data_IF_020963880317
#
_entry.id   IF_020963880317
#
_cell.length_a   1.000
_cell.length_b   1.000
_cell.length_c   1.000
_cell.angle_alpha   90.00
_cell.angle_beta   90.00
_cell.angle_gamma   90.00
#
_symmetry.space_group_name_H-M   'P 1'
#
loop_
_entity.id
_entity.type
_entity.pdbx_description
1 polymer ?
#
# COMPACT_ATOMS: atom_id res chain seq x y z
N UNK A 1 12.48 -14.14 -3.88
CA UNK A 1 11.86 -14.21 -5.84
C UNK A 1 10.45 -13.23 -5.49
N UNK A 2 9.91 -12.75 -6.02
CA UNK A 2 8.67 -11.80 -6.44
C UNK A 2 8.53 -11.44 -7.67
N UNK A 3 7.68 -10.53 -8.12
CA UNK A 3 6.97 -10.10 -9.07
C UNK A 3 6.34 -8.83 -8.67
N UNK A 4 6.15 -8.15 -9.82
CA UNK A 4 5.03 -6.96 -9.89
C UNK A 4 3.86 -7.37 -10.53
N UNK A 5 2.49 -6.98 -9.96
CA UNK A 5 1.40 -7.25 -10.39
C UNK A 5 0.41 -5.75 -10.23
N UNK A 6 -0.32 -5.54 -11.34
CA UNK A 6 -1.58 -4.43 -10.65
C UNK A 6 -2.46 -5.35 -9.37
N UNK A 7 -2.89 -4.52 -8.69
CA UNK A 7 -3.77 -4.92 -8.39
C UNK A 7 -5.29 -4.89 -8.45
N UNK A 8 -6.53 -5.74 -8.41
CA UNK A 8 -7.93 -5.51 -8.81
C UNK A 8 -8.40 -6.67 -8.14
N UNK A 9 -9.65 -6.04 -8.03
CA UNK A 9 -11.24 -6.61 -6.84
C UNK A 9 -11.57 -7.72 -7.76
N UNK A 10 -11.80 -8.52 -7.49
CA UNK A 10 -12.67 -9.50 -7.32
C UNK A 10 -14.01 -9.10 -8.28
N UNK A 11 -13.95 -9.28 -9.85
CA UNK A 11 -14.86 -8.34 -11.03
C UNK A 11 -15.90 -9.35 -11.03
N UNK A 12 -15.74 -10.88 -10.39
CA UNK A 12 -16.99 -11.86 -10.51
C UNK A 12 -18.44 -11.44 -9.53
N UNK A 13 -17.46 -10.81 -8.06
CA UNK A 13 -18.52 -10.07 -7.15
C UNK A 13 -19.10 -9.19 -7.77
N UNK A 14 -18.34 -8.38 -8.42
CA UNK A 14 -19.02 -6.72 -8.95
C UNK A 14 -19.87 -7.66 -10.23
N UNK A 15 -20.13 -8.68 -10.56
CA UNK A 15 -21.17 -8.85 -12.08
C UNK A 15 -22.19 -10.04 -11.45
N UNK A 16 -22.10 -10.64 -10.11
CA UNK A 16 -23.22 -11.04 -8.98
C UNK A 16 -23.46 -10.04 -8.98
N UNK A 17 -23.10 -9.29 -7.88
CA UNK A 17 -23.98 -8.08 -7.50
C UNK A 17 -24.75 -6.91 -8.90
N UNK A 18 -24.40 -6.85 -10.04
CA UNK A 18 -25.30 -6.08 -11.18
C UNK A 18 -25.85 -7.17 -11.82
N UNK A 19 -25.69 -8.03 -12.22
CA UNK A 19 -26.59 -8.69 -12.78
C UNK A 19 -26.97 -9.76 -12.32
N UNK A 20 -26.85 -10.67 -11.24
CA UNK A 20 -27.62 -11.54 -10.37
C UNK A 20 -28.31 -10.85 -9.31
N UNK A 21 -28.20 -9.54 -8.77
CA UNK A 21 -28.95 -8.75 -7.87
C UNK A 21 -28.50 -9.17 -6.37
N UNK A 22 -27.32 -9.29 -6.07
CA UNK A 22 -27.06 -10.04 -5.06
C UNK A 22 -26.30 -9.06 -4.28
N UNK A 23 -26.97 -8.42 -2.92
CA UNK A 23 -26.54 -7.24 -2.24
C UNK A 23 -25.18 -7.52 -1.41
N UNK A 24 -24.97 -8.75 -1.25
CA UNK A 24 -23.46 -9.09 -0.90
C UNK A 24 -23.09 -10.82 -1.67
N UNK A 25 -22.62 -9.94 -3.05
CA UNK A 25 -21.74 -10.86 -3.16
C UNK A 25 -20.50 -11.71 -3.01
N UNK A 26 -20.75 -13.12 -2.88
CA UNK A 26 -19.55 -13.44 -2.36
C UNK A 26 -18.06 -13.66 -3.24
N UNK A 27 -18.15 -13.50 -4.53
CA UNK A 27 -16.64 -13.66 -5.35
C UNK A 27 -16.49 -14.86 -6.16
N UNK A 28 -15.12 -15.20 -6.25
CA UNK A 28 -14.25 -16.19 -6.51
C UNK A 28 -13.71 -16.62 -5.50
N UNK A 29 -12.67 -15.13 -4.89
CA UNK A 29 -11.76 -15.16 -4.25
C UNK A 29 -12.02 -14.76 -2.63
N UNK A 30 -12.19 -16.00 -1.87
CA UNK A 30 -12.46 -15.77 -0.20
C UNK A 30 -11.24 -14.78 0.41
N UNK A 31 -11.88 -14.29 1.74
CA UNK A 31 -11.04 -13.50 2.52
C UNK A 31 -10.09 -14.15 2.81
N UNK A 32 -8.64 -13.16 2.81
CA UNK A 32 -7.44 -13.82 3.46
C UNK A 32 -6.21 -14.48 1.80
N UNK A 33 -6.97 -14.94 0.80
CA UNK A 33 -6.64 -15.09 -0.46
C UNK A 33 -6.38 -14.05 -1.36
N UNK A 34 -5.43 -14.56 -2.06
CA UNK A 34 -5.49 -14.07 -3.69
C UNK A 34 -5.20 -15.05 -4.72
N UNK A 35 -5.17 -14.37 -5.98
CA UNK A 35 -5.36 -15.11 -6.75
C UNK A 35 -4.79 -14.07 -7.98
N UNK A 36 -3.62 -14.97 -8.67
CA UNK A 36 -2.65 -14.40 -10.21
C UNK A 36 -2.12 -15.88 -10.67
N UNK A 37 -2.45 -15.23 -12.14
CA UNK A 37 -2.47 -16.62 -13.26
C UNK A 37 -0.80 -17.04 -13.02
N UNK A 38 0.06 -16.55 -12.66
CA UNK A 38 1.04 -16.53 -12.03
C UNK A 38 1.66 -18.21 -11.40
N UNK A 39 0.44 -17.69 -10.57
CA UNK A 39 1.02 -19.35 -9.49
C UNK A 39 0.05 -20.45 -9.70
N UNK A 40 -0.76 -20.35 -11.52
CA UNK A 40 -1.30 -21.51 -11.55
C UNK A 40 -0.23 -22.93 -11.45
N UNK A 41 0.84 -22.37 -12.22
CA UNK A 41 1.99 -23.72 -12.40
C UNK A 41 2.96 -23.58 -11.27
N UNK A 42 2.27 -23.23 -10.16
CA UNK A 42 3.37 -23.04 -8.94
C UNK A 42 3.39 -24.43 -8.01
N UNK A 43 3.69 -24.36 -6.66
CA UNK A 43 3.20 -24.84 -5.42
C UNK A 43 3.50 -23.97 -4.52
N UNK A 44 3.30 -22.72 -4.35
CA UNK A 44 3.37 -21.48 -3.76
C UNK A 44 1.87 -21.54 -3.37
N UNK A 45 1.98 -21.34 -1.43
CA UNK A 45 0.91 -21.40 -0.81
C UNK A 45 0.55 -20.37 0.06
N UNK A 46 1.54 -19.15 -0.33
CA UNK A 46 1.78 -17.88 0.70
C UNK A 46 2.28 -16.77 -0.29
N UNK A 47 2.07 -15.67 0.02
CA UNK A 47 2.78 -14.45 -0.67
C UNK A 47 2.80 -13.38 0.00
N UNK A 48 3.60 -12.13 0.36
CA UNK A 48 3.02 -11.12 1.23
C UNK A 48 2.99 -10.16 0.07
N UNK A 49 2.19 -9.50 -0.27
CA UNK A 49 1.73 -8.39 -0.77
C UNK A 49 2.54 -7.01 -0.46
N UNK A 50 3.17 -6.12 -1.24
CA UNK A 50 3.67 -4.91 -0.47
C UNK A 50 3.22 -3.68 -1.86
N UNK A 51 3.03 -2.28 -1.55
CA UNK A 51 2.86 -1.42 -2.13
C UNK A 51 4.02 -0.36 -1.93
N UNK A 52 4.47 0.48 -3.03
CA UNK A 52 5.43 1.12 -2.85
C UNK A 52 4.95 2.75 -2.71
N UNK A 53 5.07 3.53 -1.73
CA UNK A 53 5.99 2.92 -0.76
C UNK A 53 5.78 2.03 0.44
N UNK A 54 6.37 1.14 0.44
CA UNK A 54 6.38 0.46 1.55
C UNK A 54 7.13 0.93 2.59
N UNK A 55 6.65 1.37 3.97
CA UNK A 55 7.54 2.02 4.64
C UNK A 55 7.52 1.70 6.39
N UNK A 56 6.44 0.67 6.58
CA UNK A 56 6.34 -0.15 7.72
C UNK A 56 6.08 -1.44 7.76
N UNK A 57 6.18 -2.18 8.73
CA UNK A 57 6.26 -3.93 8.86
C UNK A 57 4.43 -3.90 9.11
N UNK A 58 3.59 -3.07 9.37
CA UNK A 58 1.98 -2.70 9.47
C UNK A 58 1.47 -2.87 7.98
N UNK A 59 1.92 -2.37 7.01
CA UNK A 59 1.40 -2.83 5.71
C UNK A 59 1.69 -4.04 4.87
N UNK A 60 2.52 -5.03 5.63
CA UNK A 60 2.64 -6.36 5.48
C UNK A 60 1.56 -7.08 4.60
N UNK A 61 0.99 -7.31 3.49
CA UNK A 61 -0.36 -7.90 2.89
C UNK A 61 -0.33 -9.25 2.75
N UNK A 62 0.14 -10.19 4.18
CA UNK A 62 0.33 -11.99 4.36
C UNK A 62 -0.90 -12.74 3.48
N UNK A 63 -0.90 -13.19 2.56
CA UNK A 63 -2.12 -13.53 1.63
C UNK A 63 -1.75 -15.56 1.35
N UNK A 64 -2.82 -15.91 1.33
CA UNK A 64 -2.57 -17.44 0.95
C UNK A 64 -2.79 -17.24 -0.47
N UNK A 65 -2.04 -18.19 -1.32
CA UNK A 65 -2.62 -17.93 -2.58
C UNK A 65 -3.57 -19.30 -3.12
N UNK A 66 -4.75 -19.00 -4.14
CA UNK A 66 -5.62 -19.33 -4.22
C UNK A 66 -5.36 -20.10 -5.45
N UNK A 67 -5.32 -21.30 -5.92
CA UNK A 67 -5.20 -22.42 -7.06
C UNK A 67 -6.72 -22.71 -7.23
N UNK A 68 -7.26 -21.99 -8.68
CA UNK A 68 -8.83 -22.38 -8.66
C UNK A 68 -8.60 -22.59 -10.24
N UNK A 69 -8.82 -23.66 -10.66
CA UNK A 69 -9.62 -23.76 -12.33
C UNK A 69 -10.85 -22.78 -12.79
N UNK A 70 -11.74 -22.40 -12.05
CA UNK A 70 -12.87 -21.49 -12.13
C UNK A 70 -12.08 -20.02 -11.97
N UNK A 71 -11.13 -19.61 -11.01
CA UNK A 71 -10.46 -18.34 -11.09
C UNK A 71 -9.26 -18.24 -12.58
N UNK A 72 -8.84 -18.99 -12.75
CA UNK A 72 -7.88 -19.47 -14.19
C UNK A 72 -8.99 -19.06 -15.35
N UNK A 73 -10.66 -19.39 -15.47
CA UNK A 73 -11.20 -18.79 -16.46
C UNK A 73 -11.34 -17.76 -16.67
N UNK A 74 -12.16 -16.85 -15.31
CA UNK A 74 -12.31 -15.97 -15.67
C UNK A 74 -11.26 -14.61 -15.36
N UNK A 75 -10.18 -14.79 -14.73
CA UNK A 75 -9.04 -13.96 -14.29
C UNK A 75 -7.41 -14.79 -15.16
N UNK A 76 -7.60 -14.95 -16.35
CA UNK A 76 -6.26 -15.04 -17.18
C UNK A 76 -5.20 -14.05 -17.41
N UNK A 77 -5.26 -12.82 -16.91
CA UNK A 77 -4.85 -11.77 -16.85
C UNK A 77 -3.02 -11.94 -15.91
N UNK A 78 -2.38 -11.24 -15.80
CA UNK A 78 -0.92 -10.69 -15.54
C UNK A 78 -1.72 -10.13 -13.98
N UNK A 79 -2.69 -9.64 -13.87
CA UNK A 79 -3.36 -8.84 -12.25
C UNK A 79 -3.88 -10.06 -11.20
N UNK A 80 -2.86 -9.33 -9.83
CA UNK A 80 -3.56 -10.05 -8.52
C UNK A 80 -4.58 -9.15 -8.28
N UNK A 81 -6.11 -10.22 -8.26
CA UNK A 81 -7.04 -10.48 -8.16
C UNK A 81 -7.13 -10.73 -6.74
N UNK A 82 -7.75 -9.85 -5.52
CA UNK A 82 -8.03 -9.46 -4.32
C UNK A 82 -9.83 -9.64 -4.03
N UNK A 83 -9.94 -10.88 -2.99
CA UNK A 83 -11.62 -10.39 -2.37
C UNK A 83 -12.09 -9.11 -2.07
N UNK A 84 -13.21 -8.92 -2.76
CA UNK A 84 -14.09 -7.86 -2.18
C UNK A 84 -13.91 -7.75 -0.70
N UNK A 85 -14.43 -8.94 0.01
CA UNK A 85 -14.14 -8.53 1.66
C UNK A 85 -12.82 -8.53 2.67
N UNK A 86 -11.62 -8.68 1.66
CA UNK A 86 -10.64 -7.90 2.52
C UNK A 86 -9.98 -6.66 2.44
N UNK A 87 -9.59 -6.73 3.61
CA UNK A 87 -9.05 -4.77 3.93
C UNK A 87 -7.66 -5.22 3.46
N UNK A 88 -7.30 -6.16 2.39
CA UNK A 88 -5.84 -6.03 1.92
C UNK A 88 -5.80 -3.99 0.54
N UNK A 89 -6.61 -3.87 0.16
CA UNK A 89 -6.56 -2.46 -0.21
C UNK A 89 -6.64 -1.31 0.71
N UNK A 90 -6.85 -1.36 1.94
CA UNK A 90 -7.00 -0.70 3.07
C UNK A 90 -5.47 -0.93 3.30
N UNK A 91 -4.98 -2.33 4.07
CA UNK A 91 -3.95 -2.05 4.68
C UNK A 91 -2.56 -1.68 3.75
N UNK A 92 -2.81 -1.86 2.30
CA UNK A 92 -2.03 -1.52 1.39
C UNK A 92 -2.02 0.32 0.93
N UNK A 93 -3.02 0.54 1.49
CA UNK A 93 -3.51 2.15 1.23
C UNK A 93 -3.39 2.05 -0.71
N UNK A 94 -3.79 0.75 -1.39
CA UNK A 94 -3.85 0.57 -2.60
C UNK A 94 -5.44 1.23 -3.72
N UNK A 95 -5.41 1.74 -4.65
CA UNK A 95 -6.42 2.41 -5.32
C UNK A 95 -6.55 1.47 -6.27
N UNK A 96 -7.91 1.10 -7.04
CA UNK A 96 -8.26 0.35 -8.79
C UNK A 96 -8.19 1.03 -9.45
N UNK A 97 -7.27 2.26 -9.12
CA UNK A 97 -6.77 3.18 -10.41
C UNK A 97 -5.63 2.87 -11.69
N UNK A 98 -4.64 1.47 -11.00
CA UNK A 98 -3.65 1.25 -11.60
C UNK A 98 -2.65 0.90 -10.45
N UNK A 99 -2.84 0.89 -9.13
CA UNK A 99 -1.51 1.05 -9.01
C UNK A 99 -0.90 -0.63 -8.75
N UNK A 100 0.35 -0.91 -8.65
CA UNK A 100 1.30 -1.89 -8.48
C UNK A 100 1.36 -2.44 -6.98
N UNK A 101 1.65 -3.78 -6.72
CA UNK A 101 1.79 -4.03 -5.80
C UNK A 101 3.51 -5.41 -6.26
N UNK A 102 3.90 -5.30 -5.47
CA UNK A 102 5.20 -6.37 -5.13
C UNK A 102 4.30 -7.40 -4.69
N UNK A 103 4.39 -9.23 -5.26
CA UNK A 103 4.53 -10.22 -4.49
C UNK A 103 5.52 -10.55 -4.51
N UNK A 104 5.42 -10.81 -3.03
CA UNK A 104 7.05 -11.44 -2.45
C UNK A 104 6.26 -13.19 -2.24
N UNK A 105 7.48 -14.06 -2.59
CA UNK A 105 6.84 -15.62 -2.24
C UNK A 105 8.01 -16.38 -1.80
N UNK A 106 9.21 -15.29 -1.55
CA UNK A 106 10.67 -15.97 -0.67
C UNK A 106 10.33 -16.47 0.59
N UNK A 107 10.69 -17.94 0.91
CA UNK A 107 10.61 -18.18 2.47
C UNK A 107 11.56 -17.62 3.24
N UNK A 108 12.47 -17.31 2.75
CA UNK A 108 13.43 -16.54 3.80
C UNK A 108 12.96 -15.00 4.19
N UNK A 109 12.12 -14.43 3.60
CA UNK A 109 11.27 -13.15 3.71
C UNK A 109 10.29 -13.31 4.33
N UNK A 110 9.37 -14.28 3.93
CA UNK A 110 8.29 -14.78 4.62
C UNK A 110 8.28 -15.27 6.21
N UNK A 111 9.19 -15.81 6.53
CA UNK A 111 9.90 -16.39 7.62
C UNK A 111 10.52 -15.37 8.94
N UNK A 112 11.02 -14.27 7.98
CA UNK A 112 11.18 -13.08 9.45
C UNK A 112 10.09 -12.06 9.26
N UNK A 113 8.58 -12.03 8.42
CA UNK A 113 7.59 -11.23 8.77
C UNK A 113 6.64 -11.53 10.19
N UNK A 114 6.33 -10.67 10.96
CA UNK A 114 5.85 -10.60 12.22
C UNK A 114 4.20 -10.84 11.77
N UNK A 115 3.70 -12.21 11.81
CA UNK A 115 2.40 -12.32 11.37
C UNK A 115 1.56 -11.92 12.32
N UNK A 116 1.67 -11.65 13.79
CA UNK A 116 0.50 -11.04 14.66
C UNK A 116 0.67 -9.78 14.40
N UNK A 117 0.75 -8.84 14.21
CA UNK A 117 0.91 -7.23 13.63
C UNK A 117 0.05 -6.77 13.28
N UNK A 118 -1.34 -6.78 13.95
CA UNK A 118 -2.10 -5.65 13.31
C UNK A 118 -1.91 -4.98 12.32
N UNK A 119 -2.45 -4.34 11.02
CA UNK A 119 -2.44 -3.55 9.99
C UNK A 119 -2.67 -2.38 10.68
N UNK A 120 -2.22 -0.93 10.05
CA UNK A 120 -2.90 0.20 10.91
C UNK A 120 -3.39 0.36 9.57
N UNK A 121 -4.77 0.92 9.53
CA UNK A 121 -5.75 1.26 8.78
C UNK A 121 -5.56 2.86 8.80
N UNK A 122 -5.52 3.48 7.85
CA UNK A 122 -5.15 4.86 7.43
C UNK A 122 -6.93 5.47 7.26
N UNK A 123 -7.84 6.40 8.59
CA UNK A 123 -8.79 6.61 8.20
C UNK A 123 -8.63 8.10 7.28
N UNK A 124 -8.90 8.41 5.94
CA UNK A 124 -8.38 9.50 5.30
C UNK A 124 -9.48 10.33 5.46
N UNK A 125 -9.03 11.69 5.78
CA UNK A 125 -9.92 12.94 5.97
C UNK A 125 -10.01 13.49 4.88
N UNK A 126 -11.98 13.71 4.18
CA UNK A 126 -12.26 13.65 3.48
C UNK A 126 -11.55 15.08 2.96
N UNK A 127 -11.81 15.58 1.65
CA UNK A 127 -11.80 17.28 1.73
C UNK A 127 -12.69 17.71 1.72
N UNK A 128 -12.92 19.12 1.83
CA UNK A 128 -14.23 20.02 2.26
C UNK A 128 -13.95 20.19 0.92
N UNK A 129 -15.57 20.22 0.16
CA UNK A 129 -15.66 20.43 -1.43
C UNK A 129 -15.78 22.37 -1.68
N UNK A 130 -14.72 22.66 -2.22
CA UNK A 130 -14.46 23.75 -2.86
C UNK A 130 -15.35 23.96 -4.26
N UNK A 131 -15.09 25.67 -4.81
CA UNK A 131 -14.96 26.14 -5.84
C UNK A 131 -14.90 25.47 -6.96
N UNK A 132 -14.26 25.31 -7.81
CA UNK A 132 -14.07 25.12 -9.27
C UNK A 132 -13.02 26.25 -9.99
N UNK A 133 -12.50 26.57 -9.60
CA UNK A 133 -11.86 27.61 -11.01
C UNK A 133 -9.94 27.77 -11.16
N UNK A 134 -10.20 28.91 -12.62
CA UNK A 134 -8.74 28.25 -13.12
C UNK A 134 -7.63 28.82 -12.11
N UNK A 135 -8.08 29.87 -10.93
CA UNK A 135 -6.52 29.94 -9.64
C UNK A 135 -7.33 29.12 -9.26
N UNK A 136 -7.86 28.35 -8.70
CA UNK A 136 -8.00 27.53 -7.49
C UNK A 136 -7.30 26.17 -8.11
N UNK A 137 -7.38 26.26 -9.32
CA UNK A 137 -6.54 24.72 -9.93
C UNK A 137 -5.27 24.77 -9.66
N UNK A 138 -4.75 25.62 -10.41
CA UNK A 138 -3.32 26.31 -10.63
C UNK A 138 -2.42 26.55 -9.00
N UNK A 139 -3.28 27.14 -7.70
CA UNK A 139 -2.95 27.33 -7.08
C UNK A 139 -2.38 25.56 -6.24
N UNK A 140 -3.58 24.66 -6.48
CA UNK A 140 -3.59 23.72 -6.04
C UNK A 140 -2.16 22.66 -6.83
N UNK A 141 -1.85 22.98 -8.07
CA UNK A 141 -1.21 22.27 -8.86
C UNK A 141 0.61 23.07 -8.45
N UNK A 142 0.51 24.24 -7.90
CA UNK A 142 1.56 24.62 -7.60
C UNK A 142 1.78 23.99 -6.18
N UNK A 143 0.88 24.10 -4.99
CA UNK A 143 0.95 23.56 -3.69
C UNK A 143 1.67 22.07 -3.72
N UNK A 144 1.17 21.27 -4.71
CA UNK A 144 1.46 19.92 -5.09
C UNK A 144 3.06 19.75 -5.40
N UNK A 145 3.01 20.61 -6.22
CA UNK A 145 4.82 20.88 -6.94
C UNK A 145 6.00 20.99 -5.47
N UNK A 146 5.08 22.12 -4.62
CA UNK A 146 6.54 22.58 -3.66
C UNK A 146 6.24 21.46 -2.64
N UNK A 147 5.24 20.94 -2.57
CA UNK A 147 4.86 19.66 -1.43
C UNK A 147 5.69 18.53 -1.70
N UNK A 148 6.12 17.79 -3.08
CA UNK A 148 6.62 16.89 -3.18
C UNK A 148 7.86 16.54 -1.95
N UNK A 149 7.55 16.13 -0.97
CA UNK A 149 8.07 15.24 -0.09
C UNK A 149 8.30 13.91 -0.14
N UNK A 150 7.75 13.45 -0.99
CA UNK A 150 7.50 11.83 -0.43
C UNK A 150 8.57 10.85 -0.49
N UNK A 151 10.04 11.30 -1.46
CA UNK A 151 11.08 11.36 -1.59
C UNK A 151 12.23 11.35 -0.56
N UNK A 152 11.80 12.95 0.25
CA UNK A 152 12.73 13.25 1.19
C UNK A 152 12.23 12.32 2.24
N UNK A 153 10.99 11.64 2.31
CA UNK A 153 10.49 10.95 4.38
C UNK A 153 10.70 9.60 3.58
N UNK A 154 10.58 9.21 2.47
CA UNK A 154 11.30 7.94 2.52
C UNK A 154 12.84 7.68 2.73
N UNK A 155 13.90 8.61 1.74
CA UNK A 155 14.98 8.74 2.25
C UNK A 155 15.43 8.76 3.76
N UNK A 156 14.62 9.61 4.51
CA UNK A 156 15.02 9.79 6.23
C UNK A 156 15.03 8.55 6.78
N UNK A 157 13.32 7.78 6.26
CA UNK A 157 13.42 6.57 6.95
C UNK A 157 14.71 5.71 6.72
N UNK A 158 14.73 5.51 5.37
CA UNK A 158 16.09 4.73 5.10
C UNK A 158 17.27 4.99 5.52
N UNK A 159 17.51 6.67 6.06
CA UNK A 159 18.97 7.02 7.03
C UNK A 159 18.68 6.50 8.19
N UNK A 160 17.43 6.64 8.85
CA UNK A 160 17.27 5.59 10.62
C UNK A 160 18.17 4.47 10.12
N UNK A 161 17.20 3.73 9.14
CA UNK A 161 17.75 2.20 9.12
C UNK A 161 19.22 1.72 8.79
N UNK A 162 19.72 2.82 8.10
CA UNK A 162 21.24 2.70 7.47
C UNK A 162 21.94 3.05 8.47
N UNK A 163 21.80 3.91 9.64
CA UNK A 163 22.70 4.52 10.31
C UNK A 163 23.64 3.28 11.49
N UNK A 164 24.31 3.77 12.26
CA UNK A 164 24.84 2.48 13.16
C UNK A 164 23.99 3.10 14.61
N UNK A 165 23.60 4.03 14.82
CA UNK A 165 22.79 3.68 15.66
C UNK A 165 21.16 3.09 15.97
N UNK A 166 21.17 2.55 17.05
CA UNK A 166 19.63 1.90 16.96
C UNK A 166 18.50 2.48 16.52
N UNK A 167 17.76 2.11 15.56
CA UNK A 167 16.81 2.83 14.70
C UNK A 167 15.61 3.39 15.73
N UNK A 168 14.91 4.68 15.86
CA UNK A 168 13.95 4.99 16.55
C UNK A 168 12.42 4.74 15.86
N UNK A 169 12.41 2.88 15.91
CA UNK A 169 11.20 3.20 15.89
C UNK A 169 9.93 3.88 15.87
N UNK A 170 9.98 4.31 16.95
CA UNK A 170 8.65 5.68 17.06
C UNK A 170 8.84 6.38 15.71
N UNK A 171 10.12 7.28 16.02
CA UNK A 171 10.43 8.34 14.69
C UNK A 171 9.78 7.62 13.38
N UNK A 172 10.36 6.58 12.90
CA UNK A 172 9.76 6.04 11.68
C UNK A 172 8.29 5.46 11.52
N UNK A 173 7.69 5.57 12.59
CA UNK A 173 6.21 5.31 12.79
C UNK A 173 5.57 6.45 12.42
N UNK A 174 6.04 7.84 13.16
CA UNK A 174 5.66 9.11 12.89
C UNK A 174 6.29 9.79 11.36
N UNK A 175 7.12 9.50 10.53
CA UNK A 175 7.08 9.69 9.59
C UNK A 175 6.30 8.52 8.42
N UNK A 176 6.56 7.81 8.23
CA UNK A 176 5.24 6.59 8.13
C UNK A 176 4.05 7.67 7.54
N UNK A 177 3.75 7.72 8.41
CA UNK A 177 2.33 8.80 9.12
C UNK A 177 2.50 9.95 8.33
N UNK A 178 3.08 10.64 8.52
CA UNK A 178 3.63 12.31 8.09
C UNK A 178 3.54 11.45 6.25
N UNK A 179 4.40 10.76 5.57
CA UNK A 179 3.86 10.42 4.01
C UNK A 179 3.35 10.09 3.79
N UNK A 180 2.34 9.42 4.28
CA UNK A 180 0.47 9.28 4.15
C UNK A 180 0.07 10.96 3.87
N UNK A 181 0.52 11.62 4.90
CA UNK A 181 -0.29 13.31 4.70
C UNK A 181 0.44 13.78 2.95
N UNK A 182 1.95 13.13 3.40
CA UNK A 182 2.63 14.13 1.86
C UNK A 182 2.04 13.63 0.20
N UNK A 183 1.83 12.63 0.01
CA UNK A 183 0.69 11.76 -0.81
C UNK A 183 -0.47 11.87 -1.11
N UNK A 184 -1.65 12.53 0.28
CA UNK A 184 -2.47 13.12 -0.36
C UNK A 184 -3.00 14.34 0.33
N UNK A 185 -1.25 15.45 0.32
CA UNK A 185 -2.02 16.76 0.62
C UNK A 185 -2.43 17.22 -0.73
N UNK A 186 -2.38 17.17 -1.93
CA UNK A 186 -3.34 17.60 -3.20
C UNK A 186 -4.53 17.69 -3.16
N UNK A 187 -5.12 16.40 -2.24
CA UNK A 187 -6.67 16.01 -1.98
C UNK A 187 -7.08 16.98 -0.71
N UNK A 188 -6.13 16.38 0.26
CA UNK A 188 -6.57 17.28 1.45
C UNK A 188 -6.18 18.33 1.80
N UNK A 189 -5.10 18.97 1.43
CA UNK A 189 -4.39 20.49 1.65
C UNK A 189 -4.19 20.41 3.32
N UNK A 190 -4.04 19.20 4.04
CA UNK A 190 -3.30 18.62 5.21
C UNK A 190 -1.85 18.57 5.13
N UNK A 191 -1.29 19.05 6.08
CA UNK A 191 -0.16 18.54 7.06
C UNK A 191 0.25 18.45 8.14
N UNK A 192 1.11 17.42 8.39
CA UNK A 192 1.37 17.28 9.98
C UNK A 192 2.61 18.08 9.79
N UNK A 193 3.11 19.03 11.25
CA UNK A 193 4.20 19.90 11.66
C UNK A 193 4.99 18.49 12.26
N UNK A 194 6.27 18.60 11.53
CA UNK A 194 7.35 17.75 11.65
C UNK A 194 8.62 18.73 12.70
N UNK A 195 8.37 19.90 13.13
CA UNK A 195 9.38 20.65 13.60
C UNK A 195 9.59 19.93 15.17
N UNK A 196 9.41 19.77 15.59
CA UNK A 196 8.84 19.01 16.97
C UNK A 196 9.73 17.72 17.12
N UNK A 197 10.00 16.90 16.09
CA UNK A 197 11.05 15.62 15.48
C UNK A 197 11.98 16.32 15.20
N UNK A 198 12.63 17.54 14.88
CA UNK A 198 13.76 17.73 14.54
C UNK A 198 15.05 17.29 15.00
N UNK A 199 15.20 17.33 16.33
CA UNK A 199 16.19 17.17 16.63
C UNK A 199 16.85 15.83 17.28
N UNK A 200 15.20 15.32 17.26
CA UNK A 200 16.07 13.39 16.95
C UNK A 200 16.15 13.30 15.65
N UNK A 201 15.67 13.53 14.76
CA UNK A 201 16.23 12.95 13.49
C UNK A 201 17.65 13.89 13.53
N UNK A 202 17.68 14.72 13.91
CA UNK A 202 19.29 14.99 13.02
C UNK A 202 20.08 14.09 13.52
N UNK A 203 20.39 13.11 14.75
CA UNK A 203 21.02 12.44 14.52
C UNK A 203 21.38 11.16 13.42
N UNK A 204 20.39 11.31 12.50
CA UNK A 204 20.69 10.21 11.38
C UNK A 204 20.63 11.21 10.36
N UNK A 205 21.17 12.36 10.05
CA UNK A 205 21.12 13.54 8.65
C UNK A 205 22.47 12.71 7.82
N UNK A 206 23.64 12.38 8.83
CA UNK A 206 24.59 11.82 8.21
C UNK A 206 24.63 10.26 7.77
N UNK A 207 23.87 9.56 8.11
CA UNK A 207 23.83 8.44 7.11
C UNK A 207 23.12 8.41 5.96
N UNK A 208 24.08 7.34 5.34
CA UNK A 208 23.84 7.44 3.80
C UNK A 208 22.48 6.82 3.40
N UNK A 209 21.45 6.88 2.50
CA UNK A 209 20.84 6.14 1.91
C UNK A 209 21.14 5.20 0.83
N UNK A 210 21.13 3.90 0.64
CA UNK A 210 21.48 2.62 0.33
C UNK A 210 21.74 3.47 -1.18
N UNK A 211 23.10 2.74 -2.23
CA UNK A 211 23.11 3.06 -3.56
C UNK A 211 22.61 1.62 -4.09
#
# INVERSE_FOLDING_TARGET
DGFWSYICPDLFAFCQWLFCGQDTPEGLIPEGYIYNHYYDETEYTETCCLRYPHLSDCEHGIRKVLHSEECEKWFNGTDTIVSSHDLISKVLQADWDGDHICLVHDKAFLNVLDRQKYPLVYDMTKALPSAISNEAVMNCLLSSFQNENIGYVSNSITKIFNSTAEPDTKLVKILCSYNNFVIDYFKTQKSMDLKKYAEIYEQYKDSGVVK
#
